data_IF_487583085823
#
_entry.id   IF_487583085823
#
_cell.length_a   1.000
_cell.length_b   1.000
_cell.length_c   1.000
_cell.angle_alpha   90.00
_cell.angle_beta   90.00
_cell.angle_gamma   90.00
#
_symmetry.space_group_name_H-M   'P 1'
#
loop_
_entity.id
_entity.type
_entity.pdbx_description
1 polymer ?
#
# COMPACT_ATOMS: atom_id res chain seq x y z
N UNK A 1 7.06 -20.96 -8.00
CA UNK A 1 6.81 -20.77 -6.39
C UNK A 1 5.87 -19.37 -6.19
N UNK A 2 4.85 -19.18 -6.85
CA UNK A 2 3.59 -18.37 -6.75
C UNK A 2 2.34 -18.62 -7.79
N UNK A 3 1.85 -19.60 -7.53
CA UNK A 3 0.83 -20.57 -7.99
C UNK A 3 -0.38 -19.74 -7.65
N UNK A 4 -0.70 -19.11 -6.60
CA UNK A 4 -1.89 -17.86 -6.41
C UNK A 4 -2.62 -19.03 -5.27
N UNK A 5 -2.33 -20.68 -5.20
CA UNK A 5 -3.07 -21.46 -4.76
C UNK A 5 -2.99 -21.46 -2.86
N UNK A 6 -2.03 -20.57 -2.23
CA UNK A 6 -1.99 -20.50 -1.16
C UNK A 6 -3.59 -19.96 -0.44
N UNK A 7 -4.22 -18.85 -1.04
CA UNK A 7 -5.33 -18.46 -1.07
C UNK A 7 -6.66 -19.53 -1.10
N UNK A 8 -6.54 -20.48 -2.10
CA UNK A 8 -7.82 -21.39 -1.92
C UNK A 8 -7.62 -22.64 -0.96
N UNK A 9 -5.97 -22.97 -0.39
CA UNK A 9 -5.82 -23.69 0.23
C UNK A 9 -5.77 -23.58 2.03
N UNK A 10 -5.77 -22.27 1.87
CA UNK A 10 -5.59 -21.42 3.01
C UNK A 10 -7.25 -21.59 3.56
N UNK A 11 -8.10 -20.87 2.62
CA UNK A 11 -9.61 -20.56 2.28
C UNK A 11 -10.42 -22.05 2.74
N UNK A 12 -9.98 -22.98 2.30
CA UNK A 12 -10.22 -24.75 2.50
C UNK A 12 -10.14 -25.45 3.95
N UNK A 13 -9.00 -24.59 4.72
CA UNK A 13 -8.69 -25.02 6.39
C UNK A 13 -9.71 -24.17 7.33
N UNK A 14 -10.54 -23.07 7.13
CA UNK A 14 -11.45 -22.27 7.50
C UNK A 14 -12.57 -22.89 7.79
N UNK A 15 -13.08 -22.67 9.09
CA UNK A 15 -14.77 -22.86 9.48
C UNK A 15 -15.45 -22.64 8.53
N UNK A 16 -16.13 -23.52 7.88
CA UNK A 16 -17.79 -23.21 7.25
C UNK A 16 -18.26 -21.44 7.47
N UNK A 17 -18.97 -20.92 6.11
CA UNK A 17 -19.26 -19.22 6.78
C UNK A 17 -17.61 -18.76 6.83
N UNK A 18 -16.78 -19.02 6.65
CA UNK A 18 -15.67 -18.14 6.84
C UNK A 18 -15.28 -17.41 5.63
N UNK A 19 -14.43 -16.23 5.44
CA UNK A 19 -14.11 -15.90 4.26
C UNK A 19 -12.52 -15.02 4.24
N UNK A 20 -11.99 -15.56 3.17
CA UNK A 20 -10.62 -14.51 3.71
C UNK A 20 -10.77 -13.39 2.48
N UNK A 21 -10.17 -12.82 3.29
CA UNK A 21 -10.11 -11.25 2.87
C UNK A 21 -9.21 -10.65 2.07
N UNK A 22 -8.47 -10.48 1.24
CA UNK A 22 -7.04 -10.39 0.78
C UNK A 22 -6.88 -8.60 0.80
N UNK A 23 -5.92 -8.19 1.91
CA UNK A 23 -5.64 -6.54 1.88
C UNK A 23 -4.71 -6.38 1.21
N UNK A 24 -4.75 -5.17 -0.45
CA UNK A 24 -3.64 -5.23 -1.31
C UNK A 24 -3.71 -3.71 -1.25
N UNK A 25 -2.18 -3.26 -1.00
CA UNK A 25 -1.59 -2.05 -1.01
C UNK A 25 -0.85 -1.62 -2.03
N UNK A 26 -1.30 -0.57 -2.62
CA UNK A 26 -0.15 0.11 -4.22
C UNK A 26 0.16 1.63 -3.83
N UNK A 27 1.51 1.74 -4.05
CA UNK A 27 1.82 3.30 -4.07
C UNK A 27 2.66 3.59 -5.14
N UNK A 28 2.46 4.46 -5.67
CA UNK A 28 3.13 5.33 -7.00
C UNK A 28 2.89 6.78 -7.15
N UNK A 29 4.18 7.31 -7.63
CA UNK A 29 4.21 8.75 -7.37
C UNK A 29 3.22 9.16 -8.75
N UNK A 30 3.16 10.43 -7.77
CA UNK A 30 1.98 11.44 -9.14
C UNK A 30 2.11 12.78 -8.38
N UNK A 31 2.23 13.43 -9.82
CA UNK A 31 2.45 14.76 -9.78
C UNK A 31 1.52 15.44 -9.33
N UNK A 32 1.41 16.28 -8.09
CA UNK A 32 -0.27 16.81 -7.74
C UNK A 32 -0.39 18.29 -8.96
N UNK A 33 0.86 19.34 -9.14
CA UNK A 33 0.53 19.96 -10.29
C UNK A 33 1.66 20.02 -10.77
N UNK A 34 1.39 20.42 -12.30
CA UNK A 34 2.06 20.62 -13.63
C UNK A 34 2.46 22.34 -13.90
N UNK A 35 1.86 22.95 -12.97
CA UNK A 35 2.02 24.66 -13.61
C UNK A 35 2.79 25.66 -12.49
N UNK A 36 2.97 25.39 -11.23
CA UNK A 36 3.41 25.52 -10.29
C UNK A 36 3.88 25.15 -8.74
N UNK A 37 5.25 24.33 -8.79
CA UNK A 37 5.87 24.45 -7.88
C UNK A 37 6.08 22.78 -7.31
N UNK A 38 6.31 22.00 -8.56
CA UNK A 38 6.75 20.81 -8.27
C UNK A 38 6.63 19.57 -7.24
N UNK A 39 5.04 19.61 -6.61
CA UNK A 39 4.59 19.01 -5.66
C UNK A 39 4.55 17.90 -5.75
N UNK A 40 4.98 16.84 -5.63
CA UNK A 40 5.09 15.32 -5.93
C UNK A 40 4.48 14.68 -4.64
N UNK A 41 3.52 13.59 -4.92
CA UNK A 41 3.19 13.16 -3.67
C UNK A 41 3.08 11.34 -3.83
N UNK A 42 3.50 10.49 -2.89
CA UNK A 42 3.07 9.06 -3.17
C UNK A 42 1.91 8.84 -2.79
N UNK A 43 0.64 8.65 -2.92
CA UNK A 43 -0.11 8.29 -2.52
C UNK A 43 -0.39 6.82 -2.10
N UNK A 44 -0.46 6.24 -0.88
CA UNK A 44 -0.86 4.96 -1.02
C UNK A 44 -2.54 4.46 -0.79
N UNK A 45 -2.72 3.85 -1.65
CA UNK A 45 -3.94 3.15 -2.19
C UNK A 45 -3.85 1.38 -1.35
N UNK A 46 -5.76 1.52 -1.14
CA UNK A 46 -5.92 0.22 -0.48
C UNK A 46 -6.99 -0.28 -1.50
N UNK A 47 -6.97 -2.06 -1.89
CA UNK A 47 -8.12 -2.40 -2.31
C UNK A 47 -8.46 -4.07 -1.45
N UNK A 48 -9.29 -4.71 -1.97
CA UNK A 48 -10.15 -5.47 -1.99
C UNK A 48 -9.61 -6.48 -2.61
N UNK A 49 -8.88 -7.51 -2.13
CA UNK A 49 -8.36 -8.73 -3.80
C UNK A 49 -9.25 -9.73 -3.95
N UNK A 50 -10.54 -10.23 -3.41
CA UNK A 50 -11.56 -10.60 -3.83
C UNK A 50 -12.49 -9.78 -4.99
N UNK A 51 -12.50 -8.50 -5.32
CA UNK A 51 -12.75 -7.87 -6.09
C UNK A 51 -12.02 -7.93 -7.31
N UNK A 52 -13.08 -8.42 -8.12
CA UNK A 52 -12.22 -8.89 -9.77
C UNK A 52 -11.32 -7.79 -10.13
N UNK A 53 -10.33 -8.20 -11.06
CA UNK A 53 -9.02 -7.91 -11.87
C UNK A 53 -9.55 -6.63 -12.59
N UNK A 54 -10.88 -6.73 -13.10
CA UNK A 54 -11.63 -5.74 -14.41
C UNK A 54 -11.84 -4.81 -13.56
N UNK A 55 -12.92 -5.05 -12.48
CA UNK A 55 -13.41 -4.12 -11.38
C UNK A 55 -12.69 -3.21 -10.73
N UNK A 56 -11.59 -3.79 -10.28
CA UNK A 56 -9.92 -2.91 -9.97
C UNK A 56 -9.27 -1.86 -10.65
N UNK A 57 -9.05 -2.44 -11.90
CA UNK A 57 -8.35 -1.74 -13.27
C UNK A 57 -9.30 -0.88 -13.56
N UNK A 58 -10.60 -0.54 -13.83
CA UNK A 58 -11.61 0.55 -14.18
C UNK A 58 -11.78 1.64 -13.13
N UNK A 59 -11.30 2.89 -13.14
CA UNK A 59 -11.40 3.83 -12.54
C UNK A 59 -12.58 4.30 -12.11
N UNK A 60 -13.36 4.09 -12.87
CA UNK A 60 -15.13 4.46 -12.77
C UNK A 60 -15.92 3.49 -11.40
N UNK A 61 -15.13 2.35 -11.37
CA UNK A 61 -15.40 1.18 -10.37
C UNK A 61 -15.38 1.91 -8.67
N UNK A 62 -14.41 2.68 -8.78
CA UNK A 62 -13.36 3.22 -7.34
C UNK A 62 -13.08 2.28 -6.49
N UNK A 63 -12.52 1.17 -7.03
CA UNK A 63 -12.45 -0.02 -6.27
C UNK A 63 -10.76 0.15 -5.67
N UNK A 64 -10.43 1.29 -5.44
CA UNK A 64 -9.30 1.21 -4.85
C UNK A 64 -9.46 2.90 -3.97
N UNK A 65 -8.86 2.93 -2.92
CA UNK A 65 -8.89 3.72 -2.16
C UNK A 65 -8.11 4.37 -1.06
N UNK A 66 -7.96 6.05 -1.53
CA UNK A 66 -6.26 6.40 -0.78
C UNK A 66 -6.61 6.56 0.58
N UNK A 67 -5.76 5.93 1.30
CA UNK A 67 -5.21 5.45 2.77
C UNK A 67 -4.23 6.86 3.38
N UNK A 68 -3.86 7.10 2.52
CA UNK A 68 -2.40 8.23 3.04
C UNK A 68 -1.32 8.40 2.07
N UNK A 69 -0.55 9.72 2.03
CA UNK A 69 0.46 10.53 1.59
C UNK A 69 1.69 10.11 2.38
N UNK A 70 2.65 9.29 1.39
CA UNK A 70 3.92 9.49 2.15
C UNK A 70 4.82 10.51 1.67
N UNK A 71 5.39 11.35 2.69
CA UNK A 71 6.17 12.67 2.69
C UNK A 71 7.13 12.04 1.77
N UNK A 72 7.49 13.40 0.87
CA UNK A 72 8.57 13.37 -0.08
C UNK A 72 9.76 14.27 0.60
N UNK A 73 10.88 13.53 1.77
CA UNK A 73 11.98 14.12 2.07
C UNK A 73 13.10 14.40 1.69
N UNK A 74 13.51 15.42 1.12
CA UNK A 74 14.84 15.80 0.17
C UNK A 74 15.57 15.22 1.08
N UNK A 75 15.97 14.95 2.40
CA UNK A 75 17.24 14.46 3.37
C UNK A 75 18.29 15.11 2.82
N UNK A 76 18.52 16.78 2.77
CA UNK A 76 19.85 17.49 2.33
C UNK A 76 20.60 17.28 3.50
N UNK A 77 20.27 16.84 4.91
CA UNK A 77 21.25 16.47 5.55
C UNK A 77 22.26 15.61 5.57
N UNK A 78 22.01 14.41 4.64
CA UNK A 78 22.80 13.79 4.77
C UNK A 78 23.56 14.11 3.38
N UNK A 79 25.02 13.91 3.54
CA UNK A 79 26.00 14.46 2.51
C UNK A 79 26.25 13.81 1.24
N UNK A 80 26.24 11.98 1.20
CA UNK A 80 26.27 10.86 0.26
C UNK A 80 24.78 10.56 -0.37
N UNK A 81 24.72 10.29 -1.94
CA UNK A 81 23.41 10.04 -1.90
C UNK A 81 23.02 8.75 -1.47
N UNK A 82 23.75 7.53 -1.13
CA UNK A 82 23.55 6.33 -0.94
C UNK A 82 22.88 6.20 0.74
N UNK A 83 23.67 7.19 1.56
CA UNK A 83 22.84 7.41 2.76
C UNK A 83 21.57 8.34 2.56
N UNK A 84 21.22 8.87 1.85
CA UNK A 84 19.89 9.84 1.65
C UNK A 84 18.74 8.45 0.81
N UNK A 85 19.40 7.56 -0.09
CA UNK A 85 18.79 6.58 -0.39
C UNK A 85 18.13 5.43 0.92
N UNK A 86 19.38 5.54 1.74
CA UNK A 86 18.80 4.14 2.85
C UNK A 86 17.98 5.21 3.89
N UNK A 87 18.27 6.09 4.02
CA UNK A 87 17.25 7.08 5.10
C UNK A 87 15.75 7.27 4.58
N UNK A 88 15.63 7.61 3.37
CA UNK A 88 14.51 7.69 2.42
C UNK A 88 13.73 6.23 2.82
N UNK A 89 14.16 5.26 2.59
CA UNK A 89 13.58 3.58 3.19
C UNK A 89 13.26 3.20 4.52
N UNK A 90 14.25 3.96 5.43
CA UNK A 90 13.31 3.87 6.69
C UNK A 90 12.44 4.65 7.03
N UNK A 91 12.29 5.77 6.34
CA UNK A 91 11.40 6.65 6.53
C UNK A 91 10.01 6.47 6.09
N UNK A 92 10.26 5.15 4.95
CA UNK A 92 8.99 4.63 3.71
C UNK A 92 8.49 3.39 4.45
N UNK A 93 9.30 2.94 5.24
CA UNK A 93 8.84 1.46 6.50
C UNK A 93 8.50 2.05 7.68
N UNK A 94 8.73 3.18 8.06
CA UNK A 94 8.12 3.57 9.13
C UNK A 94 7.07 4.40 8.83
N UNK A 95 6.89 5.10 8.03
CA UNK A 95 5.28 5.28 7.64
C UNK A 95 4.06 4.45 6.85
N UNK A 96 5.34 3.17 6.42
CA UNK A 96 4.34 2.02 5.99
C UNK A 96 3.58 1.32 7.49
N UNK A 97 4.45 0.82 8.77
CA UNK A 97 4.20 0.55 9.89
C UNK A 97 3.12 1.53 9.98
N UNK A 98 2.94 2.83 10.69
CA UNK A 98 1.94 3.45 11.14
C UNK A 98 0.79 3.22 10.41
N UNK A 99 0.92 3.26 9.02
CA UNK A 99 -0.37 3.62 8.39
C UNK A 99 -1.08 1.79 8.60
N UNK A 100 -0.59 0.91 8.46
CA UNK A 100 -0.83 -0.61 8.49
C UNK A 100 -0.91 -0.95 10.01
N UNK A 101 -0.70 -0.18 10.97
CA UNK A 101 -0.77 -0.75 12.36
C UNK A 101 -2.27 -1.24 13.11
N UNK A 102 -3.27 -0.10 12.05
CA UNK A 102 -4.79 -0.84 12.88
C UNK A 102 -5.10 -2.23 12.30
N UNK A 103 -3.99 -2.80 11.21
CA UNK A 103 -4.49 -4.12 11.01
C UNK A 103 -4.01 -4.94 12.06
N UNK A 104 -3.13 -4.61 12.73
CA UNK A 104 -1.87 -5.59 13.30
C UNK A 104 -2.82 -5.38 14.48
N UNK A 105 -3.36 -4.28 15.47
CA UNK A 105 -3.88 -4.51 16.79
C UNK A 105 -5.13 -4.94 16.73
N UNK A 106 -5.89 -5.22 15.31
CA UNK A 106 -6.97 -6.05 14.85
C UNK A 106 -6.92 -7.59 15.84
N UNK A 107 -6.00 -8.24 16.35
CA UNK A 107 -5.80 -9.20 16.51
C UNK A 107 -7.01 -9.74 17.15
N UNK A 108 -7.43 -10.74 17.50
CA UNK A 108 -8.43 -11.79 17.56
C UNK A 108 -9.18 -11.14 19.06
N UNK A 109 -10.47 -11.19 19.33
CA UNK A 109 -11.14 -10.78 20.43
C UNK A 109 -10.70 -12.53 21.13
#
# INVERSE_FOLDING_TARGET
MWTGDWWWETQARLPESSTIVPVIFATDKTNLSVFSGDKVAWPVYMTVGNIAKEARRKLSNRAWRLVAYLPVAKLDCFETDDARRAKGWEIYHECMRQILEPLYSLGPE
#
